data_IF_961164569907
#
_entry.id   IF_961164569907
#
_cell.length_a   1.000
_cell.length_b   1.000
_cell.length_c   1.000
_cell.angle_alpha   90.00
_cell.angle_beta   90.00
_cell.angle_gamma   90.00
#
_symmetry.space_group_name_H-M   'P 1'
#
loop_
_entity.id
_entity.type
_entity.pdbx_description
1 polymer ?
#
# COMPACT_ATOMS: atom_id res chain seq x y z
N UNK A 1 -0.27 -11.74 -20.49
CA UNK A 1 -0.86 -11.15 -18.79
C UNK A 1 -1.90 -10.43 -19.39
N UNK A 2 -3.20 -10.17 -18.22
CA UNK A 2 -4.24 -9.30 -18.79
C UNK A 2 -4.17 -8.26 -17.46
N UNK A 3 -3.71 -7.02 -18.07
CA UNK A 3 -3.38 -5.98 -16.74
C UNK A 3 -4.67 -5.79 -15.96
N UNK A 4 -4.60 -5.54 -15.02
CA UNK A 4 -5.58 -5.69 -13.83
C UNK A 4 -6.52 -4.73 -13.90
N UNK A 5 -6.17 -2.90 -14.50
CA UNK A 5 -6.84 -2.17 -14.79
C UNK A 5 -8.00 -2.73 -15.45
N UNK A 6 -7.68 -3.76 -16.59
CA UNK A 6 -8.60 -3.80 -17.46
C UNK A 6 -9.15 -5.33 -16.93
N UNK A 7 -9.05 -6.26 -16.07
CA UNK A 7 -9.39 -7.02 -15.20
C UNK A 7 -10.93 -6.31 -14.38
N UNK A 8 -10.61 -5.46 -13.85
CA UNK A 8 -11.21 -4.27 -13.06
C UNK A 8 -12.38 -4.03 -13.88
N UNK A 9 -12.17 -3.17 -14.86
CA UNK A 9 -12.86 -2.93 -16.26
C UNK A 9 -14.15 -3.43 -16.35
N UNK A 10 -13.40 -5.13 -16.74
CA UNK A 10 -14.18 -5.68 -17.53
C UNK A 10 -14.51 -7.06 -16.72
N UNK A 11 -14.96 -6.93 -15.22
CA UNK A 11 -14.94 -8.76 -14.32
C UNK A 11 -16.31 -9.27 -15.44
N UNK A 12 -17.84 -8.76 -15.54
CA UNK A 12 -18.36 -9.32 -15.77
C UNK A 12 -17.81 -10.29 -17.42
N UNK A 13 -17.18 -9.53 -18.32
CA UNK A 13 -16.90 -10.21 -19.41
C UNK A 13 -15.65 -11.30 -19.26
N UNK A 14 -14.65 -11.01 -18.44
CA UNK A 14 -13.71 -12.08 -18.53
C UNK A 14 -14.44 -13.30 -17.26
N UNK A 15 -15.11 -13.11 -16.67
CA UNK A 15 -15.86 -14.50 -16.21
C UNK A 15 -16.18 -14.96 -17.18
N UNK A 16 -17.50 -14.64 -17.90
CA UNK A 16 -18.07 -15.14 -19.20
C UNK A 16 -16.90 -16.23 -20.13
N UNK A 17 -16.22 -15.29 -20.03
CA UNK A 17 -14.69 -15.91 -21.17
C UNK A 17 -14.00 -17.10 -20.38
N UNK A 18 -13.96 -17.23 -18.79
CA UNK A 18 -12.91 -18.18 -18.55
C UNK A 18 -14.31 -19.48 -18.25
N UNK A 19 -15.68 -18.79 -17.91
CA UNK A 19 -16.57 -20.21 -17.68
C UNK A 19 -16.84 -20.71 -19.26
N UNK A 20 -16.99 -19.72 -20.38
CA UNK A 20 -16.38 -20.77 -21.54
C UNK A 20 -15.10 -21.26 -22.14
N UNK A 21 -14.26 -20.93 -21.27
CA UNK A 21 -13.49 -21.39 -21.73
C UNK A 21 -12.60 -22.94 -20.54
N UNK A 22 -13.58 -22.72 -20.01
CA UNK A 22 -13.65 -24.19 -18.52
C UNK A 22 -12.59 -23.66 -18.00
N UNK A 23 -11.93 -22.42 -17.80
CA UNK A 23 -11.20 -21.91 -16.85
C UNK A 23 -11.66 -21.39 -14.91
N UNK A 24 -10.92 -22.35 -14.47
CA UNK A 24 -11.43 -21.59 -13.01
C UNK A 24 -10.93 -20.37 -12.43
N UNK A 25 -11.22 -19.19 -12.83
CA UNK A 25 -10.85 -18.39 -12.07
C UNK A 25 -11.82 -17.67 -11.03
N UNK A 26 -10.93 -17.43 -9.57
CA UNK A 26 -11.60 -16.51 -8.13
C UNK A 26 -11.22 -14.86 -8.76
N UNK A 27 -12.25 -14.31 -9.45
CA UNK A 27 -11.77 -13.20 -9.60
C UNK A 27 -12.07 -11.60 -8.46
N UNK A 28 -13.02 -12.58 -7.15
CA UNK A 28 -13.64 -11.69 -6.13
C UNK A 28 -12.06 -11.85 -5.70
N UNK A 29 -11.73 -12.91 -5.20
CA UNK A 29 -10.10 -13.05 -4.36
C UNK A 29 -8.77 -12.55 -5.32
N UNK A 30 -9.27 -12.08 -6.15
CA UNK A 30 -8.24 -11.39 -7.35
C UNK A 30 -8.06 -10.22 -7.14
N UNK A 31 -9.25 -9.36 -6.77
CA UNK A 31 -9.68 -8.19 -6.32
C UNK A 31 -9.17 -7.73 -5.19
N UNK A 32 -9.80 -8.96 -3.94
CA UNK A 32 -9.79 -8.34 -2.74
C UNK A 32 -8.20 -8.13 -2.35
N UNK A 33 -6.98 -9.39 -3.05
CA UNK A 33 -5.48 -9.08 -2.44
C UNK A 33 -5.30 -8.04 -3.52
N UNK A 34 -5.94 -7.24 -4.59
CA UNK A 34 -5.18 -6.39 -5.30
C UNK A 34 -5.62 -4.87 -4.29
N UNK A 35 -7.26 -4.97 -3.98
CA UNK A 35 -6.73 -3.85 -3.00
C UNK A 35 -6.20 -3.67 -1.86
N UNK A 36 -6.15 -4.84 -0.80
CA UNK A 36 -5.13 -5.00 0.54
C UNK A 36 -3.34 -4.58 -0.56
N UNK A 37 -3.26 -5.10 -1.65
CA UNK A 37 -1.73 -4.53 -1.77
C UNK A 37 -2.14 -3.55 -2.03
N UNK A 38 -2.55 -2.56 -2.86
CA UNK A 38 -2.96 -1.46 -2.42
C UNK A 38 -2.84 -0.64 -1.64
N UNK A 39 -3.62 -0.91 -0.06
CA UNK A 39 -3.64 -0.13 0.75
C UNK A 39 -2.43 -0.34 1.33
N UNK A 40 -1.79 -1.10 1.88
CA UNK A 40 -0.24 -1.88 2.10
C UNK A 40 0.80 -0.83 1.62
N UNK A 41 0.34 -0.55 -0.11
CA UNK A 41 1.07 0.43 -0.68
C UNK A 41 1.03 1.66 -0.30
N UNK A 42 0.06 2.56 -0.11
CA UNK A 42 -0.37 3.75 0.62
C UNK A 42 0.02 3.83 1.91
N UNK A 43 -0.37 2.58 2.66
CA UNK A 43 0.56 2.99 3.96
C UNK A 43 2.07 3.07 3.92
N UNK A 44 2.47 2.44 3.55
CA UNK A 44 4.52 2.44 3.18
C UNK A 44 4.38 3.52 2.84
N UNK A 45 3.87 4.21 1.95
CA UNK A 45 4.40 5.92 1.34
C UNK A 45 3.98 6.53 2.61
N UNK A 46 2.58 6.66 2.79
CA UNK A 46 2.53 7.11 4.37
C UNK A 46 3.49 7.40 5.27
N UNK A 47 3.86 6.26 5.87
CA UNK A 47 4.55 6.19 6.75
C UNK A 47 6.54 6.40 6.13
N UNK A 48 6.47 6.88 4.75
CA UNK A 48 8.01 6.64 4.61
C UNK A 48 7.74 8.31 4.20
N UNK A 49 6.59 8.88 3.88
CA UNK A 49 6.23 10.54 4.11
C UNK A 49 6.33 10.88 5.62
N UNK A 50 5.91 10.43 6.50
CA UNK A 50 5.99 11.34 8.22
C UNK A 50 7.40 10.91 8.32
N UNK A 51 8.18 9.90 7.96
CA UNK A 51 9.20 9.77 8.73
C UNK A 51 10.49 10.77 8.20
N UNK A 52 9.84 10.94 6.66
CA UNK A 52 10.63 11.73 5.94
C UNK A 52 10.41 13.61 6.22
N UNK A 53 9.46 14.09 6.79
CA UNK A 53 9.10 15.02 7.32
C UNK A 53 9.42 15.60 8.79
N UNK A 54 9.83 14.53 9.25
CA UNK A 54 9.85 14.49 11.11
C UNK A 54 11.56 14.16 10.93
N UNK A 55 12.33 13.81 9.56
CA UNK A 55 13.85 13.99 9.70
C UNK A 55 14.12 15.38 8.90
N UNK A 56 13.25 15.84 8.40
CA UNK A 56 13.30 17.47 7.93
C UNK A 56 13.69 18.28 8.97
N UNK A 57 12.67 18.12 9.90
CA UNK A 57 12.12 18.96 11.38
C UNK A 57 13.03 18.40 12.39
N UNK A 58 13.89 17.81 12.52
CA UNK A 58 14.42 17.59 13.59
C UNK A 58 15.41 18.71 13.73
N UNK A 59 16.61 18.71 12.81
CA UNK A 59 17.23 20.16 12.99
C UNK A 59 16.56 21.40 13.38
N UNK A 60 15.18 21.67 13.74
CA UNK A 60 14.61 22.75 13.16
C UNK A 60 14.20 23.21 14.93
N UNK A 61 13.97 21.54 15.57
CA UNK A 61 13.20 21.61 17.27
C UNK A 61 14.43 21.10 18.00
N UNK A 62 14.24 22.06 19.50
CA UNK A 62 14.95 21.90 20.56
C UNK A 62 14.36 21.72 21.83
N UNK A 63 15.22 20.85 22.42
CA UNK A 63 14.66 20.02 23.65
C UNK A 63 14.09 18.99 23.58
N UNK A 64 12.97 18.79 24.41
CA UNK A 64 12.11 17.70 24.91
C UNK A 64 11.56 17.50 23.22
N UNK A 65 10.76 18.37 22.24
CA UNK A 65 10.57 18.31 21.03
C UNK A 65 11.10 17.53 19.93
N UNK A 66 12.78 17.62 20.29
CA UNK A 66 13.84 16.87 19.62
C UNK A 66 13.65 15.36 19.92
N UNK A 67 13.62 15.24 21.13
CA UNK A 67 14.33 13.91 21.32
C UNK A 67 12.83 13.65 20.80
N UNK A 68 11.47 13.75 21.50
CA UNK A 68 10.33 13.05 20.98
C UNK A 68 10.35 12.86 19.21
N UNK A 69 10.70 13.90 18.54
CA UNK A 69 10.98 13.41 17.13
C UNK A 69 11.85 12.38 16.59
N UNK A 70 12.98 12.26 16.98
CA UNK A 70 13.81 10.78 16.84
C UNK A 70 13.03 9.89 17.52
N UNK A 71 12.04 9.95 18.54
CA UNK A 71 11.97 8.97 18.93
C UNK A 71 10.67 8.11 18.09
N UNK A 72 9.98 8.86 17.62
CA UNK A 72 8.47 8.67 16.64
C UNK A 72 9.65 8.48 15.21
N UNK A 73 11.28 8.77 14.72
CA UNK A 73 11.33 8.32 13.45
C UNK A 73 12.33 6.99 13.57
N UNK A 74 12.47 6.62 15.25
CA UNK A 74 12.71 5.47 15.24
C UNK A 74 11.53 3.99 15.47
N UNK A 75 10.18 4.69 15.64
CA UNK A 75 9.26 3.92 16.07
C UNK A 75 9.08 3.73 13.97
N UNK A 76 8.58 4.54 13.65
CA UNK A 76 8.17 4.37 12.29
C UNK A 76 9.38 3.81 11.46
N UNK A 77 10.82 3.57 11.61
CA UNK A 77 11.49 2.55 10.91
C UNK A 77 11.43 0.97 11.08
N UNK A 78 11.22 1.08 12.80
CA UNK A 78 10.42 -0.12 13.29
C UNK A 78 9.17 -0.68 12.24
N UNK A 79 8.35 0.05 12.01
CA UNK A 79 7.42 -0.56 11.74
C UNK A 79 7.16 -0.30 10.03
N UNK A 80 8.51 0.17 9.77
CA UNK A 80 8.74 -0.28 7.92
C UNK A 80 9.53 -1.09 7.43
N UNK A 81 10.05 -1.69 8.39
CA UNK A 81 11.10 -3.32 8.14
C UNK A 81 12.56 -2.30 8.50
#
# INVERSE_FOLDING_TARGET
MLDIEYIQANIKGIEEAAKNKNFPIDLPKLLEVNEQRRDLIHKVDQLRTERNTISKNIPKLQGEEKQNAIQQGKDLRVQLG
#
